data_IF_217073417960
#
_entry.id   IF_217073417960
#
_cell.length_a   1.000
_cell.length_b   1.000
_cell.length_c   1.000
_cell.angle_alpha   90.00
_cell.angle_beta   90.00
_cell.angle_gamma   90.00
#
_symmetry.space_group_name_H-M   'P 1'
#
loop_
_entity.id
_entity.type
_entity.pdbx_description
1 polymer ?
#
# COMPACT_ATOMS: atom_id res chain seq x y z
N UNK A 1 -23.52 -8.33 -18.30
CA UNK A 1 -22.02 -8.00 -18.12
C UNK A 1 -22.12 -7.40 -16.63
N UNK A 2 -20.90 -7.89 -15.71
CA UNK A 2 -21.16 -7.27 -14.55
C UNK A 2 -20.36 -5.93 -14.75
N UNK A 3 -21.05 -4.56 -13.34
CA UNK A 3 -20.39 -3.59 -13.66
C UNK A 3 -19.31 -3.30 -12.90
N UNK A 4 -18.06 -2.15 -13.87
CA UNK A 4 -16.73 -2.61 -13.40
C UNK A 4 -16.76 -0.88 -12.17
N UNK A 5 -16.04 -1.06 -11.32
CA UNK A 5 -16.09 -0.16 -10.50
C UNK A 5 -14.02 0.00 -10.22
N UNK A 6 -13.57 1.11 -10.73
CA UNK A 6 -11.74 1.24 -9.87
C UNK A 6 -11.80 2.26 -8.78
N UNK A 7 -11.49 1.70 -7.96
CA UNK A 7 -11.44 2.54 -6.46
C UNK A 7 -9.51 2.93 -6.88
N UNK A 8 -9.74 4.09 -6.44
CA UNK A 8 -8.12 4.90 -6.19
C UNK A 8 -8.22 5.36 -4.65
N UNK A 9 -7.08 4.73 -3.85
CA UNK A 9 -7.22 4.78 -2.98
C UNK A 9 -6.11 6.11 -2.73
N UNK A 10 -6.30 7.47 -1.93
CA UNK A 10 -5.30 7.97 -1.61
C UNK A 10 -4.26 7.80 -0.38
N UNK A 11 -3.58 8.67 -0.36
CA UNK A 11 -2.34 8.18 0.61
C UNK A 11 -2.87 8.26 2.12
N UNK A 12 -4.05 9.12 2.26
CA UNK A 12 -4.40 8.78 4.31
C UNK A 12 -5.36 7.29 3.91
N UNK A 13 -4.79 6.65 2.51
CA UNK A 13 -6.24 5.46 2.87
C UNK A 13 -4.55 4.54 3.50
N UNK A 14 -3.56 4.59 3.29
CA UNK A 14 -2.80 3.88 3.41
C UNK A 14 -1.10 4.18 4.88
N UNK A 15 -1.50 5.60 5.19
CA UNK A 15 -0.31 6.16 6.19
C UNK A 15 -0.98 6.95 6.49
N UNK A 16 -1.00 7.05 8.31
CA UNK A 16 -1.28 8.41 9.03
C UNK A 16 -0.19 9.13 9.12
N UNK A 17 -0.41 10.45 10.09
CA UNK A 17 1.22 10.85 10.63
C UNK A 17 2.15 10.09 10.72
N UNK A 18 1.82 8.65 11.54
CA UNK A 18 2.72 8.07 11.88
C UNK A 18 3.11 6.89 10.84
N UNK A 19 4.88 6.80 10.42
CA UNK A 19 5.38 5.85 9.38
C UNK A 19 5.34 4.59 9.89
N UNK A 20 5.02 4.09 11.13
CA UNK A 20 4.89 3.03 11.53
C UNK A 20 4.52 1.97 10.95
N UNK A 21 5.23 0.68 10.98
CA UNK A 21 4.73 -0.92 10.19
C UNK A 21 3.06 -0.47 10.78
N UNK A 22 3.10 -0.48 12.08
CA UNK A 22 1.65 -0.48 12.91
C UNK A 22 0.61 0.25 12.52
N UNK A 23 1.25 1.65 12.13
CA UNK A 23 -0.10 2.96 11.74
C UNK A 23 -0.73 2.29 10.42
N UNK A 24 0.56 2.16 9.14
CA UNK A 24 -0.15 1.69 8.15
C UNK A 24 -1.13 0.41 7.96
N UNK A 25 -0.64 -0.58 9.27
CA UNK A 25 -1.72 -1.59 8.93
C UNK A 25 -3.13 -1.34 9.92
N UNK A 26 -3.18 -0.91 10.81
CA UNK A 26 -4.65 0.28 11.27
C UNK A 26 -4.97 1.09 9.92
N UNK A 27 -4.31 1.34 9.38
CA UNK A 27 -4.94 2.31 8.24
C UNK A 27 -5.59 1.70 7.25
N UNK A 28 -5.02 0.54 6.68
CA UNK A 28 -5.13 -0.32 5.51
C UNK A 28 -6.42 -0.98 6.03
N UNK A 29 -6.36 -1.66 7.32
CA UNK A 29 -7.62 -2.30 7.93
C UNK A 29 -8.94 -1.30 7.84
N UNK A 30 -8.93 0.01 8.28
CA UNK A 30 -9.70 1.05 8.68
C UNK A 30 -10.35 1.16 7.08
N UNK A 31 -9.00 1.26 6.24
CA UNK A 31 -9.79 1.43 4.50
C UNK A 31 -10.63 -0.29 4.19
N UNK A 32 -10.09 -1.65 4.64
CA UNK A 32 -10.72 -2.38 3.80
C UNK A 32 -12.27 -2.61 4.78
N UNK A 33 -11.97 -2.39 5.77
CA UNK A 33 -14.02 -2.09 6.62
C UNK A 33 -14.45 -0.90 5.78
N UNK A 34 -14.18 -0.09 5.47
CA UNK A 34 -15.12 0.99 4.83
C UNK A 34 -15.64 0.26 3.36
N UNK A 35 -14.36 -0.61 2.49
CA UNK A 35 -14.70 -1.48 1.34
C UNK A 35 -15.66 -2.24 1.41
N UNK A 36 -15.68 -3.06 2.86
CA UNK A 36 -16.25 -4.72 2.86
C UNK A 36 -17.71 -4.12 2.32
N UNK A 37 -18.54 -3.54 2.53
CA UNK A 37 -19.80 -3.36 1.56
C UNK A 37 -19.32 -3.28 0.10
N UNK A 38 -18.78 -2.96 -0.53
CA UNK A 38 -18.60 -3.19 -2.25
C UNK A 38 -18.09 -4.67 -2.90
N UNK A 39 -17.56 -5.08 -1.55
CA UNK A 39 -17.21 -6.35 -2.15
C UNK A 39 -18.48 -7.68 -1.71
N UNK A 40 -19.61 -7.32 -1.52
CA UNK A 40 -20.91 -7.88 -1.40
C UNK A 40 -21.62 -7.95 -2.69
N UNK A 41 -21.42 -6.89 -3.30
CA UNK A 41 -21.82 -6.51 -4.53
C UNK A 41 -21.42 -7.06 -5.73
N UNK A 42 -22.37 -7.36 -6.97
CA UNK A 42 -21.93 -8.10 -7.98
C UNK A 42 -21.30 -7.30 -9.18
N UNK A 43 -20.18 -5.97 -8.67
CA UNK A 43 -19.52 -5.71 -9.19
C UNK A 43 -17.73 -6.02 -9.17
N UNK A 44 -17.47 -5.71 -10.90
CA UNK A 44 -16.40 -6.32 -10.74
C UNK A 44 -14.84 -4.82 -10.36
N UNK A 45 -14.16 -5.33 -9.13
CA UNK A 45 -13.43 -4.37 -8.71
C UNK A 45 -12.08 -4.06 -8.39
N UNK A 46 -11.43 -3.46 -8.89
CA UNK A 46 -9.91 -2.84 -9.47
C UNK A 46 -9.56 -1.70 -8.23
N UNK A 47 -8.88 -2.13 -7.23
CA UNK A 47 -8.68 -1.45 -6.60
C UNK A 47 -6.93 -0.92 -7.23
N UNK A 48 -6.93 0.45 -7.08
CA UNK A 48 -5.49 1.13 -7.01
C UNK A 48 -4.79 2.19 -5.88
N UNK A 49 -3.60 2.66 -5.77
CA UNK A 49 -3.14 3.41 -4.82
C UNK A 49 -2.43 4.12 -5.58
N UNK A 50 -1.87 5.27 -4.26
CA UNK A 50 -0.62 5.98 -4.26
C UNK A 50 0.39 5.02 -3.39
N UNK A 51 1.55 5.95 -3.85
CA UNK A 51 2.88 5.06 -2.81
C UNK A 51 3.66 6.55 -2.20
N UNK A 52 3.33 7.44 -2.56
CA UNK A 52 4.15 8.72 -2.38
C UNK A 52 4.89 9.17 -0.86
N UNK A 53 4.29 8.54 0.35
CA UNK A 53 4.85 8.62 1.63
C UNK A 53 5.77 7.36 1.48
N UNK A 54 5.60 6.45 1.06
CA UNK A 54 6.04 5.14 1.21
C UNK A 54 7.62 4.65 0.59
N UNK A 55 7.21 5.37 -1.06
CA UNK A 55 8.44 5.44 -1.77
C UNK A 55 9.49 6.56 -1.46
N UNK A 56 9.05 7.74 -1.39
CA UNK A 56 9.99 8.97 0.19
C UNK A 56 10.71 8.26 0.87
N UNK A 57 10.23 7.55 2.00
CA UNK A 57 10.85 7.05 2.94
C UNK A 57 11.61 5.86 2.70
N UNK A 58 11.59 5.17 1.12
CA UNK A 58 12.20 3.96 0.79
C UNK A 58 13.42 4.29 0.30
N UNK A 59 13.38 5.72 -0.35
CA UNK A 59 14.28 6.54 -1.04
C UNK A 59 15.52 6.69 -0.16
N UNK A 60 14.57 7.92 1.20
CA UNK A 60 15.82 7.89 2.08
C UNK A 60 16.50 6.63 3.08
N UNK A 61 15.82 5.70 3.09
CA UNK A 61 16.39 4.17 3.20
C UNK A 61 17.59 3.72 2.59
N UNK A 62 17.15 4.06 0.91
CA UNK A 62 18.52 3.44 0.58
C UNK A 62 19.26 4.75 0.12
N UNK A 63 19.44 6.10 -0.04
CA UNK A 63 20.55 6.75 -0.20
C UNK A 63 21.20 6.61 1.27
N UNK A 64 20.82 6.75 2.67
CA UNK A 64 21.52 6.00 3.92
C UNK A 64 21.66 5.07 3.98
N UNK A 65 21.73 3.66 3.30
CA UNK A 65 22.39 2.60 3.10
C UNK A 65 23.49 2.49 2.21
N UNK A 66 23.58 3.29 1.25
CA UNK A 66 24.58 3.21 -0.21
C UNK A 66 25.66 2.79 0.34
N UNK A 67 25.89 1.88 -0.09
CA UNK A 67 27.51 1.25 -0.27
C UNK A 67 28.49 0.63 -0.89
N UNK A 68 29.25 0.15 -1.59
CA UNK A 68 29.61 -0.66 -2.43
C UNK A 68 28.74 -2.33 -1.97
N UNK A 69 28.96 -2.26 -1.03
CA UNK A 69 28.21 -3.89 -0.23
C UNK A 69 26.60 -3.89 -0.49
N UNK A 70 26.22 -2.55 -0.43
CA UNK A 70 24.46 -2.13 -0.68
C UNK A 70 24.35 -1.15 -1.36
N UNK A 71 24.38 -1.21 -2.50
CA UNK A 71 24.16 -0.37 -3.64
C UNK A 71 22.72 0.19 -3.67
N UNK A 72 22.47 1.52 -3.24
CA UNK A 72 21.28 2.16 -3.67
C UNK A 72 20.45 1.74 -4.71
N UNK A 73 19.16 1.21 -4.92
CA UNK A 73 18.74 1.21 -5.90
C UNK A 73 17.81 2.26 -6.45
N UNK A 74 17.43 2.21 -7.49
CA UNK A 74 16.75 3.52 -8.24
C UNK A 74 15.68 4.01 -8.02
N UNK A 75 14.76 4.44 -8.85
CA UNK A 75 13.31 5.29 -8.31
C UNK A 75 12.48 4.42 -8.25
N UNK A 76 12.69 3.93 -9.81
CA UNK A 76 11.54 2.75 -10.30
C UNK A 76 11.61 1.56 -9.61
N UNK A 77 12.68 0.90 -9.35
CA UNK A 77 13.15 -0.51 -8.58
C UNK A 77 11.81 -0.14 -7.21
N UNK A 78 12.59 0.96 -6.21
CA UNK A 78 12.16 1.36 -4.99
C UNK A 78 10.17 1.64 -5.20
N UNK A 79 10.06 1.65 -6.73
CA UNK A 79 8.28 1.80 -6.39
C UNK A 79 7.94 0.50 -6.92
N UNK A 80 8.50 -0.50 -7.81
CA UNK A 80 8.11 -1.91 -7.57
C UNK A 80 8.37 -2.32 -6.20
N UNK A 81 9.27 -1.93 -5.77
CA UNK A 81 9.33 -2.44 -3.85
C UNK A 81 8.11 -2.20 -3.31
N UNK A 82 7.46 -0.98 -3.15
CA UNK A 82 6.48 -0.18 -2.71
C UNK A 82 5.53 -0.72 -3.13
N UNK A 83 5.12 -1.12 -4.34
CA UNK A 83 3.91 -1.82 -4.76
C UNK A 83 3.76 -3.17 -4.57
N UNK A 84 4.91 -3.97 -3.91
CA UNK A 84 4.87 -5.09 -3.58
C UNK A 84 4.71 -4.97 -2.01
N UNK A 85 5.18 -3.99 -1.24
CA UNK A 85 4.44 -4.07 0.17
C UNK A 85 3.34 -3.31 0.79
N UNK A 86 2.32 -2.82 -0.90
CA UNK A 86 1.14 -2.21 0.01
C UNK A 86 0.33 -3.42 -0.42
N UNK A 87 0.63 -3.76 -1.68
CA UNK A 87 -0.33 -4.92 -2.47
C UNK A 87 -0.23 -5.99 -1.41
N UNK A 88 1.07 -6.76 -0.93
CA UNK A 88 1.06 -7.58 -0.12
C UNK A 88 -0.17 -7.32 1.68
N UNK A 89 0.17 -5.61 2.22
CA UNK A 89 -0.98 -5.61 3.17
C UNK A 89 -2.52 -5.75 2.88
N UNK A 90 -2.97 -5.46 1.86
CA UNK A 90 -3.76 -5.39 1.36
C UNK A 90 -4.32 -6.72 1.18
N UNK A 91 -3.77 -7.56 0.95
CA UNK A 91 -3.73 -9.15 0.30
C UNK A 91 -3.66 -9.94 1.49
N UNK A 92 -2.76 -9.60 2.52
CA UNK A 92 -2.36 -10.52 3.80
C UNK A 92 -3.69 -10.78 4.70
N UNK A 93 -3.97 -12.15 5.04
CA UNK A 93 -4.78 -12.39 5.71
C UNK A 93 -4.57 -12.41 7.12
N UNK A 94 -2.82 -11.72 8.06
CA UNK A 94 -2.36 -11.72 8.83
C UNK A 94 -3.11 -10.29 9.41
N UNK A 95 -3.99 -9.53 8.70
CA UNK A 95 -4.90 -7.97 8.58
C UNK A 95 -6.46 -8.54 9.14
N UNK A 96 -6.60 -9.87 8.27
CA UNK A 96 -8.07 -9.91 8.33
C UNK A 96 -8.56 -11.01 9.69
N UNK A 97 -8.79 -10.57 11.04
CA UNK A 97 -10.00 -11.26 11.93
C UNK A 97 -11.64 -10.41 11.41
N UNK A 98 -11.79 -10.70 9.91
CA UNK A 98 -12.88 -9.68 9.46
C UNK A 98 -13.84 -11.22 9.34
#
# INVERSE_FOLDING_TARGET
MHKKVVIALGGNAIQTTDGSSEAQKKAIRATMQTLKPLFKTDYDIVISHGNGPQIGNLLIQQQKADSPETPAMPLDTCGAMTQGMIGFRFLSKSQSSL
#
